data_IF_159434896556
#
_entry.id   IF_159434896556
#
_cell.length_a   1.000
_cell.length_b   1.000
_cell.length_c   1.000
_cell.angle_alpha   90.00
_cell.angle_beta   90.00
_cell.angle_gamma   90.00
#
_symmetry.space_group_name_H-M   'P 1'
#
loop_
_entity.id
_entity.type
_entity.pdbx_description
1 polymer ?
#
# COMPACT_ATOMS: atom_id res chain seq x y z
N UNK A 1 6.50 -1.27 -34.42
CA UNK A 1 6.52 -0.24 -33.64
C UNK A 1 5.44 -0.84 -32.01
N UNK A 2 5.93 -1.49 -31.38
CA UNK A 2 4.81 -2.17 -30.22
C UNK A 2 4.88 -1.22 -28.89
N UNK A 3 4.06 -0.14 -28.88
CA UNK A 3 4.27 0.79 -27.81
C UNK A 3 4.12 -0.30 -26.81
N UNK A 4 4.93 0.15 -25.46
CA UNK A 4 5.27 -0.75 -24.26
C UNK A 4 4.25 0.63 -23.38
N UNK A 5 3.39 0.55 -22.77
CA UNK A 5 2.13 0.92 -22.07
C UNK A 5 2.81 0.96 -20.74
N UNK A 6 4.37 1.24 -20.19
CA UNK A 6 4.81 1.42 -19.13
C UNK A 6 3.55 1.95 -18.15
N UNK A 7 4.07 1.68 -16.54
CA UNK A 7 3.31 2.90 -15.36
C UNK A 7 3.32 4.19 -16.09
N UNK A 8 2.66 4.77 -16.33
CA UNK A 8 2.47 6.41 -16.37
C UNK A 8 3.88 7.23 -15.56
N UNK A 9 3.93 6.61 -14.17
CA UNK A 9 4.88 7.26 -13.47
C UNK A 9 5.81 5.87 -12.79
N UNK A 10 6.96 6.07 -13.20
CA UNK A 10 8.09 5.05 -11.96
C UNK A 10 7.71 4.93 -11.28
N UNK A 11 8.50 3.72 -10.55
CA UNK A 11 7.87 3.16 -8.96
C UNK A 11 9.37 4.03 -8.36
N UNK A 12 8.67 4.51 -7.45
CA UNK A 12 9.29 4.89 -5.98
C UNK A 12 9.65 4.06 -5.18
N UNK A 13 11.46 4.10 -4.74
CA UNK A 13 12.01 3.16 -3.62
C UNK A 13 10.94 3.23 -2.36
N UNK A 14 10.76 2.17 -1.50
CA UNK A 14 10.12 2.02 -0.42
C UNK A 14 11.24 3.43 0.45
N UNK A 15 12.34 3.17 0.82
CA UNK A 15 12.22 4.59 1.73
C UNK A 15 12.54 6.37 1.19
N UNK A 16 11.67 6.22 -0.02
CA UNK A 16 11.45 7.60 -0.78
C UNK A 16 10.37 8.40 0.18
N UNK A 17 10.82 10.07 0.52
CA UNK A 17 9.88 11.03 0.97
C UNK A 17 8.68 10.88 0.66
N UNK A 18 7.62 11.54 1.35
CA UNK A 18 6.34 12.28 1.10
C UNK A 18 6.19 13.09 0.15
N UNK A 19 7.51 13.92 0.13
CA UNK A 19 7.98 15.20 -0.91
C UNK A 19 7.77 14.56 -1.98
N UNK A 20 8.97 13.07 -2.68
CA UNK A 20 8.79 13.01 -3.58
C UNK A 20 7.87 12.04 -4.16
N UNK A 21 7.13 11.82 -3.04
CA UNK A 21 5.99 10.80 -3.57
C UNK A 21 5.33 12.19 -3.99
N UNK A 22 4.79 13.28 -3.51
CA UNK A 22 3.81 14.54 -4.20
C UNK A 22 4.27 14.83 -5.27
N UNK A 23 5.65 15.31 -5.60
CA UNK A 23 6.60 15.76 -6.60
C UNK A 23 5.97 14.59 -7.98
N UNK A 24 6.30 13.08 -7.57
CA UNK A 24 6.19 12.43 -8.61
C UNK A 24 4.44 12.25 -8.72
N UNK A 25 3.62 12.39 -8.03
CA UNK A 25 2.31 12.25 -8.19
C UNK A 25 1.59 13.56 -9.37
N UNK A 26 2.39 14.97 -8.79
CA UNK A 26 1.99 16.01 -9.58
C UNK A 26 1.06 16.60 -8.28
N UNK A 27 1.64 16.05 -6.92
CA UNK A 27 0.70 16.89 -5.85
C UNK A 27 1.33 17.60 -5.05
N UNK A 28 0.67 18.66 -4.63
CA UNK A 28 1.15 19.82 -4.04
C UNK A 28 0.75 19.68 -2.03
N UNK A 29 1.84 20.09 -1.31
CA UNK A 29 1.99 19.83 0.28
C UNK A 29 1.05 21.18 0.75
N UNK A 30 1.03 22.03 -0.22
CA UNK A 30 0.33 23.20 0.41
C UNK A 30 -0.64 23.39 0.00
N UNK A 31 -1.66 22.52 -1.00
CA UNK A 31 -2.53 22.27 -1.16
C UNK A 31 -3.73 21.21 -0.50
N UNK A 32 -4.64 21.90 0.45
CA UNK A 32 -5.32 21.26 0.96
C UNK A 32 -6.20 20.01 0.58
N UNK A 33 -6.33 19.83 -0.71
CA UNK A 33 -7.08 18.94 -1.68
C UNK A 33 -5.95 17.98 -1.73
N UNK A 34 -4.89 18.19 -1.67
CA UNK A 34 -3.91 16.89 -2.02
C UNK A 34 -3.76 16.66 -0.81
N UNK A 35 -3.49 16.85 0.34
CA UNK A 35 -3.07 16.62 0.98
C UNK A 35 -4.58 15.76 1.77
N UNK A 36 -5.75 16.05 1.85
CA UNK A 36 -7.08 15.74 1.88
C UNK A 36 -6.59 14.14 0.82
N UNK A 37 -6.64 14.31 -0.38
CA UNK A 37 -6.44 13.32 -0.87
C UNK A 37 -4.88 11.57 -0.49
N UNK A 38 -4.15 12.68 -0.07
CA UNK A 38 -2.99 11.84 0.67
C UNK A 38 -3.61 10.99 1.97
N UNK A 39 -4.11 11.43 2.68
CA UNK A 39 -5.02 10.96 4.30
C UNK A 39 -6.18 10.42 3.55
N UNK A 40 -6.69 10.32 2.45
CA UNK A 40 -7.79 8.93 1.92
C UNK A 40 -6.93 8.29 1.54
N UNK A 41 -5.96 7.63 0.47
CA UNK A 41 -5.15 7.07 -0.05
C UNK A 41 -4.27 6.07 1.34
N UNK A 42 -3.84 6.96 2.18
CA UNK A 42 -3.34 6.34 3.61
C UNK A 42 -4.06 5.72 4.33
N UNK A 43 -5.77 6.10 4.09
CA UNK A 43 -6.51 5.31 4.73
C UNK A 43 -6.92 4.00 4.78
N UNK A 44 -7.43 4.06 3.49
CA UNK A 44 -7.40 2.94 2.56
C UNK A 44 -6.22 1.84 2.69
N UNK A 45 -4.90 2.16 2.62
CA UNK A 45 -3.94 1.39 2.65
C UNK A 45 -3.93 0.94 4.47
N UNK A 46 -4.08 1.45 4.89
CA UNK A 46 -4.15 1.31 6.29
C UNK A 46 -5.01 0.18 6.92
N UNK A 47 -6.71 0.18 5.99
CA UNK A 47 -7.17 -1.07 6.00
C UNK A 47 -7.07 -2.07 5.62
N UNK A 48 -6.33 -2.32 4.10
CA UNK A 48 -5.53 -3.08 3.83
C UNK A 48 -4.30 -3.80 4.68
N UNK A 49 -3.61 -2.78 5.35
CA UNK A 49 -2.78 -2.96 5.75
C UNK A 49 -3.16 -4.11 7.12
N UNK A 50 -4.72 -3.68 7.75
CA UNK A 50 -4.90 -4.57 8.79
C UNK A 50 -5.15 -5.78 8.21
N UNK A 51 -6.31 -5.93 7.60
CA UNK A 51 -6.75 -7.08 6.70
C UNK A 51 -5.43 -8.14 6.94
N UNK A 52 -4.07 -7.59 5.95
CA UNK A 52 -2.98 -8.29 5.94
C UNK A 52 -2.86 -9.21 7.17
N UNK A 53 -2.77 -8.33 8.07
CA UNK A 53 -1.83 -8.65 9.38
C UNK A 53 -2.81 -9.51 10.46
N UNK A 54 -3.88 -9.19 10.20
CA UNK A 54 -5.27 -10.40 10.84
C UNK A 54 -5.57 -11.58 10.10
N UNK A 55 -5.31 -11.49 9.05
CA UNK A 55 -5.75 -12.49 8.30
C UNK A 55 -4.33 -13.89 7.96
N UNK A 56 -5.14 -14.99 8.91
CA UNK A 56 -3.55 -16.39 8.43
C UNK A 56 -3.82 -16.72 7.50
N UNK A 57 -4.18 -16.49 6.25
CA UNK A 57 -4.42 -16.71 4.64
C UNK A 57 -3.29 -16.11 4.20
N UNK A 58 -2.90 -14.26 4.85
CA UNK A 58 -1.64 -13.72 4.43
C UNK A 58 -0.49 -14.20 5.24
N UNK A 59 -0.58 -15.45 5.80
CA UNK A 59 1.17 -15.93 6.40
C UNK A 59 1.83 -16.42 5.63
N UNK A 60 2.93 -16.41 5.30
CA UNK A 60 3.92 -17.47 4.96
C UNK A 60 3.68 -19.08 5.26
N UNK A 61 3.18 -19.92 3.87
CA UNK A 61 3.37 -21.24 4.22
C UNK A 61 3.63 -22.10 5.38
N UNK A 62 4.99 -22.30 5.75
CA UNK A 62 5.55 -22.48 6.79
C UNK A 62 4.97 -22.23 8.19
N UNK A 63 4.27 -20.78 8.10
CA UNK A 63 3.62 -20.54 9.10
C UNK A 63 2.50 -21.03 9.17
N UNK A 64 1.38 -21.24 8.26
CA UNK A 64 -0.36 -21.43 8.32
C UNK A 64 -0.41 -22.75 8.83
N UNK A 65 0.30 -23.30 9.47
CA UNK A 65 -0.13 -25.00 9.35
C UNK A 65 1.09 -25.58 10.96
N UNK A 66 1.86 -24.73 11.14
CA UNK A 66 2.80 -25.10 12.31
C UNK A 66 2.03 -24.85 13.75
N UNK A 67 1.47 -25.84 14.16
CA UNK A 67 0.69 -26.00 15.37
C UNK A 67 1.42 -25.53 16.87
N UNK A 68 2.48 -25.41 16.76
CA UNK A 68 3.77 -24.71 17.86
C UNK A 68 4.14 -23.13 17.68
N UNK A 69 3.70 -22.74 16.21
CA UNK A 69 3.50 -21.43 15.76
C UNK A 69 2.74 -20.78 16.69
N UNK A 70 2.59 -20.64 18.13
CA UNK A 70 1.64 -19.50 18.28
C UNK A 70 2.05 -17.72 17.69
N UNK A 71 1.40 -17.88 16.79
CA UNK A 71 1.84 -16.82 15.91
C UNK A 71 0.39 -16.06 15.94
N UNK A 72 0.09 -15.06 16.85
CA UNK A 72 -1.08 -14.46 17.45
C UNK A 72 -0.99 -13.19 16.49
N UNK A 73 -2.23 -12.85 15.58
CA UNK A 73 -2.64 -11.54 15.09
C UNK A 73 -2.44 -10.57 15.94
N UNK A 74 -2.05 -9.15 15.73
CA UNK A 74 -1.19 -8.78 14.62
C UNK A 74 0.04 -9.60 13.86
N UNK A 75 -0.06 -10.05 12.97
CA UNK A 75 1.54 -10.46 12.20
C UNK A 75 2.54 -8.99 11.91
N UNK A 76 3.91 -9.55 12.20
CA UNK A 76 5.30 -8.95 11.52
C UNK A 76 4.54 -9.26 10.09
N UNK A 77 5.18 -7.89 9.09
CA UNK A 77 5.62 -8.16 7.78
C UNK A 77 6.20 -8.92 7.27
N UNK A 78 7.34 -9.68 8.33
CA UNK A 78 8.23 -10.94 8.15
C UNK A 78 7.67 -11.88 7.83
N UNK A 79 5.89 -12.21 8.20
CA UNK A 79 5.95 -13.37 8.32
C UNK A 79 4.46 -13.56 7.40
N UNK A 80 4.67 -12.13 6.63
CA UNK A 80 3.29 -12.46 5.61
C UNK A 80 3.80 -12.31 4.14
N UNK A 81 3.35 -13.09 3.47
CA UNK A 81 3.93 -13.77 1.88
C UNK A 81 3.37 -12.96 0.65
N UNK A 82 4.52 -12.16 0.05
CA UNK A 82 4.39 -11.26 -0.75
C UNK A 82 3.62 -11.89 -1.69
N UNK A 83 2.73 -12.80 -2.02
CA UNK A 83 1.03 -13.15 -2.81
C UNK A 83 0.09 -12.58 -2.06
N UNK A 84 0.24 -12.36 -0.41
CA UNK A 84 -1.04 -11.74 0.22
C UNK A 84 -0.88 -10.06 0.13
N UNK A 85 0.16 -9.80 0.24
CA UNK A 85 0.85 -8.30 -0.46
C UNK A 85 0.14 -7.72 -1.40
N UNK A 86 0.75 -8.64 -2.08
CA UNK A 86 -0.04 -8.61 -3.99
C UNK A 86 -1.66 -8.60 -4.17
N UNK A 87 -2.22 -9.48 -3.73
CA UNK A 87 -3.84 -9.67 -3.60
C UNK A 87 -4.12 -8.45 -3.02
N UNK A 88 -3.98 -8.19 -1.87
CA UNK A 88 -3.93 -7.15 -1.39
C UNK A 88 -4.02 -5.40 -1.99
N UNK A 89 -2.96 -5.43 -2.58
CA UNK A 89 -2.62 -3.95 -3.90
C UNK A 89 -3.64 -3.97 -4.45
N UNK A 90 -4.11 -5.44 -5.72
CA UNK A 90 -5.15 -5.54 -6.81
C UNK A 90 -6.71 -5.05 -5.65
N UNK A 91 -6.82 -5.74 -4.76
CA UNK A 91 -8.17 -5.29 -3.81
C UNK A 91 -8.10 -3.73 -3.73
N UNK A 92 -7.08 -3.21 -3.22
CA UNK A 92 -6.92 -1.76 -2.53
C UNK A 92 -7.34 -1.00 -3.79
N UNK A 93 -6.45 -1.23 -4.74
CA UNK A 93 -7.16 -0.45 -6.44
C UNK A 93 -8.53 -0.75 -6.96
N UNK A 94 -9.10 -2.02 -6.42
CA UNK A 94 -10.44 -2.14 -7.53
C UNK A 94 -11.46 -1.58 -6.20
N UNK A 95 -11.18 -1.76 -5.07
CA UNK A 95 -12.12 -1.22 -3.96
C UNK A 95 -11.51 0.64 -3.56
N UNK A 96 -10.79 1.11 -4.46
CA UNK A 96 -10.70 2.27 -4.09
C UNK A 96 -11.51 3.26 -4.19
N UNK A 97 -11.59 4.66 -3.44
CA UNK A 97 -12.86 5.64 -3.90
C UNK A 97 -12.65 6.47 -5.40
N UNK A 98 -13.58 6.64 -5.98
CA UNK A 98 -13.44 7.36 -7.73
C UNK A 98 -11.92 8.73 -7.36
N UNK A 99 -12.07 9.00 -6.10
CA UNK A 99 -10.99 10.45 -5.54
C UNK A 99 -9.76 9.66 -6.07
N UNK A 100 -9.28 8.47 -5.05
CA UNK A 100 -8.18 8.06 -5.13
C UNK A 100 -7.56 6.88 -6.44
N UNK A 101 -8.81 6.27 -6.70
CA UNK A 101 -8.55 5.60 -8.26
C UNK A 101 -7.76 6.03 -9.29
N UNK A 102 -8.38 7.59 -9.55
CA UNK A 102 -7.65 8.21 -10.26
C UNK A 102 -5.85 8.45 -10.55
N UNK A 103 -5.85 8.84 -8.83
CA UNK A 103 -4.14 8.81 -8.79
C UNK A 103 -3.48 7.35 -9.20
N UNK A 104 -3.75 6.31 -8.34
CA UNK A 104 -3.80 4.72 -8.50
C UNK A 104 -3.40 4.23 -9.72
N UNK A 105 -4.37 4.83 -10.66
CA UNK A 105 -4.12 4.67 -12.20
C UNK A 105 -2.89 4.60 -13.36
N UNK A 106 -2.12 5.77 -12.49
CA UNK A 106 -0.69 6.26 -12.57
C UNK A 106 0.21 5.85 -12.36
N UNK A 107 0.16 4.60 -11.49
CA UNK A 107 1.19 3.62 -10.81
C UNK A 107 0.87 2.56 -11.07
N UNK A 108 -0.43 2.05 -11.75
CA UNK A 108 -1.04 0.79 -12.77
C UNK A 108 -0.23 0.46 -13.39
N UNK A 109 0.75 -0.85 -13.50
CA UNK A 109 1.39 -1.29 -14.90
C UNK A 109 0.41 -2.27 -15.05
N UNK A 110 -0.04 -2.84 -15.94
CA UNK A 110 -1.15 -3.60 -16.99
C UNK A 110 -0.29 -4.74 -17.66
N UNK A 111 0.57 -4.75 -18.40
CA UNK A 111 1.37 -5.46 -18.94
C UNK A 111 2.70 -6.41 -18.62
N UNK A 112 2.87 -5.89 -16.94
CA UNK A 112 3.32 -6.81 -16.57
C UNK A 112 2.69 -8.11 -16.25
N UNK A 113 3.43 -9.11 -16.30
CA UNK A 113 3.05 -10.92 -16.22
C UNK A 113 2.34 -10.56 -15.06
N UNK A 114 2.57 -9.94 -13.78
CA UNK A 114 2.40 -9.90 -12.32
C UNK A 114 1.84 -7.82 -12.55
N UNK A 115 0.41 -7.90 -12.53
CA UNK A 115 -0.99 -6.72 -12.82
C UNK A 115 0.02 -6.23 -10.99
N UNK A 116 0.55 -4.62 -11.12
CA UNK A 116 1.19 -4.42 -9.66
C UNK A 116 0.31 -2.57 -9.98
N UNK A 117 0.30 -2.14 -8.55
CA UNK A 117 0.16 -0.36 -7.95
C UNK A 117 1.40 -0.55 -7.31
N UNK A 118 2.30 0.28 -8.06
CA UNK A 118 3.40 0.40 -7.44
C UNK A 118 3.16 2.16 -6.64
N UNK A 119 1.93 2.89 -6.24
CA UNK A 119 1.65 3.66 -5.30
C UNK A 119 1.01 3.35 -4.19
N UNK A 120 -0.11 2.32 -4.45
CA UNK A 120 -0.73 1.71 -3.18
C UNK A 120 0.16 0.81 -2.59
N UNK A 121 1.07 -0.08 -3.17
CA UNK A 121 2.58 -0.85 -2.76
C UNK A 121 3.31 0.14 -1.94
N UNK A 122 3.71 1.41 -2.16
CA UNK A 122 4.59 2.48 -1.46
C UNK A 122 3.58 2.84 -0.18
N UNK A 123 2.22 2.89 -0.53
CA UNK A 123 1.44 3.33 0.92
C UNK A 123 1.48 2.42 1.88
N UNK A 124 1.16 1.29 1.65
CA UNK A 124 1.27 -0.49 2.35
C UNK A 124 2.43 -0.25 2.70
N UNK A 125 3.07 -0.09 2.87
CA UNK A 125 5.01 0.24 3.20
C UNK A 125 5.19 1.06 3.86
N UNK A 126 4.17 2.19 4.54
CA UNK A 126 4.57 3.12 4.91
C UNK A 126 4.17 2.67 6.56
N UNK A 127 5.20 3.15 7.51
CA UNK A 127 4.73 2.73 9.19
C UNK A 127 3.88 3.93 9.40
N UNK A 128 2.77 3.50 10.33
CA UNK A 128 1.26 4.10 10.93
C UNK A 128 2.06 5.29 11.67
N UNK A 129 2.35 6.21 10.93
CA UNK A 129 2.64 7.20 12.08
C UNK A 129 1.64 7.15 13.53
N UNK A 130 2.46 6.34 14.61
CA UNK A 130 1.33 6.27 15.22
C UNK A 130 1.44 7.89 16.24
N UNK A 131 0.09 8.52 15.92
CA UNK A 131 0.18 9.68 16.85
C UNK A 131 0.56 9.30 18.13
N UNK A 132 1.51 9.87 18.97
CA UNK A 132 1.95 9.62 20.06
C UNK A 132 1.04 10.13 20.81
N UNK A 133 -0.26 9.23 21.49
CA UNK A 133 -1.26 9.69 22.31
C UNK A 133 -0.37 10.87 23.23
N UNK A 134 -1.33 11.92 22.83
CA UNK A 134 -1.45 13.19 24.38
C UNK A 134 -1.89 12.23 25.52
N UNK A 135 -1.05 11.21 26.29
CA UNK A 135 -1.41 10.80 27.40
C UNK A 135 -1.10 12.11 28.42
N UNK A 136 -2.14 12.77 28.38
CA UNK A 136 -2.40 13.16 29.94
C UNK A 136 -1.36 14.02 30.60
N UNK A 137 -1.44 15.16 31.30
CA UNK A 137 -0.85 15.46 32.29
C UNK A 137 -0.25 17.01 32.35
#
# INVERSE_FOLDING_TARGET
HCWMMAPQLQPLARSDSKTKFYQRLGLSSQKSSDNRLYDLMKDEAIVGRERILSSPDSLLPQLRGDPNASVLPPYSNVQICESAVHNEILRIYREASPETKSIYEKGHDFESFNEENWIVRWMLCKPKRCKKNELGG
#
